data_IF_629569483396
#
_entry.id   IF_629569483396
#
_cell.length_a   1.000
_cell.length_b   1.000
_cell.length_c   1.000
_cell.angle_alpha   90.00
_cell.angle_beta   90.00
_cell.angle_gamma   90.00
#
_symmetry.space_group_name_H-M   'P 1'
#
loop_
_entity.id
_entity.type
_entity.pdbx_description
1 polymer ?
#
# COMPACT_ATOMS: atom_id res chain seq x y z
N UNK A 1 -7.40 0.03 14.52
CA UNK A 1 -8.69 -0.41 14.43
C UNK A 1 -8.83 -2.01 14.73
N UNK A 2 -7.43 -2.59 14.96
CA UNK A 2 -7.60 -4.47 15.35
C UNK A 2 -8.30 -3.96 17.67
N UNK A 3 -7.32 -3.08 18.06
CA UNK A 3 -8.15 -2.59 19.34
C UNK A 3 -9.41 -2.70 19.29
N UNK A 4 -9.72 -1.30 19.02
CA UNK A 4 -10.93 -0.53 19.24
C UNK A 4 -12.18 -1.53 18.30
N UNK A 5 -11.87 -2.37 17.41
CA UNK A 5 -13.11 -2.74 16.26
C UNK A 5 -12.70 -3.98 16.16
N UNK A 6 -11.79 -5.12 17.20
CA UNK A 6 -12.07 -6.03 17.30
C UNK A 6 -13.34 -6.95 17.41
N UNK A 7 -14.38 -6.62 18.25
CA UNK A 7 -15.80 -7.03 18.23
C UNK A 7 -16.07 -7.00 16.91
N UNK A 8 -15.99 -5.91 15.81
CA UNK A 8 -16.34 -5.79 14.81
C UNK A 8 -16.36 -6.45 13.78
N UNK A 9 -14.60 -7.15 13.43
CA UNK A 9 -13.77 -8.32 12.89
C UNK A 9 -14.52 -9.17 13.12
N UNK A 10 -15.09 -9.78 14.57
CA UNK A 10 -15.20 -10.94 15.19
C UNK A 10 -16.87 -11.47 14.50
N UNK A 11 -17.38 -10.09 14.34
CA UNK A 11 -19.00 -10.33 13.62
C UNK A 11 -18.91 -10.64 12.32
N UNK A 12 -17.98 -9.70 11.46
CA UNK A 12 -18.31 -9.59 9.95
C UNK A 12 -17.51 -11.08 9.65
N UNK A 13 -16.72 -11.48 10.60
CA UNK A 13 -15.76 -12.78 10.03
C UNK A 13 -16.62 -14.68 10.19
N UNK A 14 -17.60 -13.93 11.57
CA UNK A 14 -18.80 -15.10 11.64
C UNK A 14 -19.54 -14.81 10.51
N UNK A 15 -20.34 -13.51 10.21
CA UNK A 15 -21.31 -13.85 9.10
C UNK A 15 -20.65 -14.21 8.39
N UNK A 16 -19.86 -13.94 7.72
CA UNK A 16 -18.94 -14.49 6.51
C UNK A 16 -18.72 -16.19 6.14
N UNK A 17 -18.12 -16.84 7.02
CA UNK A 17 -18.23 -18.03 7.55
C UNK A 17 -19.26 -18.74 7.20
N UNK A 18 -20.82 -18.16 8.45
CA UNK A 18 -22.25 -18.97 7.97
C UNK A 18 -22.54 -18.80 7.29
N UNK A 19 -22.36 -17.86 6.04
CA UNK A 19 -22.67 -17.51 4.13
C UNK A 19 -21.94 -18.25 3.01
N UNK A 20 -21.03 -18.67 3.47
CA UNK A 20 -19.54 -19.10 2.83
C UNK A 20 -19.42 -17.86 1.55
N UNK A 21 -19.08 -16.50 2.52
CA UNK A 21 -18.65 -14.81 1.78
C UNK A 21 -17.52 -15.05 1.68
N UNK A 22 -16.52 -15.07 0.01
CA UNK A 22 -15.05 -15.50 0.01
C UNK A 22 -14.73 -13.67 -0.17
N UNK A 23 -15.45 -12.84 -0.45
CA UNK A 23 -15.37 -11.55 -1.07
C UNK A 23 -16.00 -10.43 -0.08
N UNK A 24 -16.19 -9.17 -0.48
CA UNK A 24 -15.99 -7.80 0.30
C UNK A 24 -17.49 -7.60 -0.50
N UNK A 25 -17.98 -7.77 -1.97
CA UNK A 25 -18.58 -7.67 -3.06
C UNK A 25 -19.82 -8.56 -2.59
N UNK A 26 -19.55 -9.77 -2.23
CA UNK A 26 -20.83 -11.07 -1.88
C UNK A 26 -21.26 -10.37 -0.09
N UNK A 27 -20.27 -10.03 0.18
CA UNK A 27 -20.89 -10.22 1.87
C UNK A 27 -21.59 -8.34 1.53
N UNK A 28 -21.40 -7.59 1.11
CA UNK A 28 -22.62 -6.68 0.81
C UNK A 28 -23.73 -6.92 0.23
N UNK A 29 -23.62 -7.58 -1.19
CA UNK A 29 -24.91 -8.16 -1.97
C UNK A 29 -25.47 -9.29 -0.93
N UNK A 30 -25.14 -10.02 -0.06
CA UNK A 30 -25.75 -10.50 0.35
C UNK A 30 -26.54 -10.14 1.67
N UNK A 31 -26.40 -9.35 2.26
CA UNK A 31 -26.73 -7.93 3.06
C UNK A 31 -27.94 -7.93 2.42
N UNK A 32 -27.95 -7.46 0.78
CA UNK A 32 -29.04 -7.01 0.42
C UNK A 32 -30.11 -8.08 -0.09
N UNK A 33 -30.63 -9.36 0.01
CA UNK A 33 -31.13 -10.31 -0.59
C UNK A 33 -30.39 -10.67 -1.88
N UNK A 34 -29.09 -10.80 -1.74
CA UNK A 34 -28.43 -11.74 -2.90
C UNK A 34 -28.64 -10.78 -3.86
N UNK A 35 -28.61 -9.55 -4.07
CA UNK A 35 -28.25 -8.54 -5.30
C UNK A 35 -26.81 -8.62 -5.90
N UNK A 36 -27.10 -9.67 -6.97
CA UNK A 36 -26.09 -9.77 -7.90
C UNK A 36 -25.65 -8.37 -9.14
N UNK A 37 -26.70 -7.52 -8.86
CA UNK A 37 -26.02 -6.43 -9.62
C UNK A 37 -25.57 -4.90 -8.34
N UNK A 38 -25.68 -5.78 -7.23
CA UNK A 38 -25.07 -4.89 -6.11
C UNK A 38 -23.74 -5.36 -5.79
N UNK A 39 -23.87 -6.56 -5.91
CA UNK A 39 -22.15 -7.56 -5.51
C UNK A 39 -21.74 -6.94 -6.90
N UNK A 40 -21.84 -6.90 -7.84
CA UNK A 40 -21.01 -6.35 -9.61
C UNK A 40 -20.68 -4.69 -9.36
N UNK A 41 -21.63 -3.87 -8.83
CA UNK A 41 -21.07 -2.44 -8.73
C UNK A 41 -20.00 -1.98 -7.63
N UNK A 42 -20.12 -2.91 -6.16
CA UNK A 42 -18.86 -3.07 -5.13
C UNK A 42 -17.87 -3.61 -5.60
N UNK A 43 -17.95 -4.78 -6.45
CA UNK A 43 -16.47 -5.10 -7.11
C UNK A 43 -15.66 -3.86 -8.07
N UNK A 44 -16.57 -3.38 -9.17
CA UNK A 44 -16.07 -2.28 -9.59
C UNK A 44 -15.95 -1.02 -9.04
N UNK A 45 -16.19 -0.66 -8.05
CA UNK A 45 -15.69 0.12 -7.17
C UNK A 45 -14.23 -0.08 -6.46
N UNK A 46 -14.15 -1.45 -5.89
CA UNK A 46 -12.60 -2.15 -5.31
C UNK A 46 -11.87 -2.25 -6.07
N UNK A 47 -11.90 -2.52 -7.08
CA UNK A 47 -10.97 -2.97 -8.39
C UNK A 47 -9.97 -1.29 -8.60
N UNK A 48 -11.37 -0.26 -8.86
CA UNK A 48 -11.19 1.23 -9.57
C UNK A 48 -10.28 1.83 -8.14
N UNK A 49 -10.47 1.22 -7.25
CA UNK A 49 -9.92 2.25 -6.30
C UNK A 49 -8.43 1.27 -6.10
N UNK A 50 -8.46 -0.28 -5.88
CA UNK A 50 -7.22 -1.12 -5.82
C UNK A 50 -6.34 -0.59 -6.53
N UNK A 51 -6.52 -1.08 -8.44
CA UNK A 51 -5.47 -0.88 -8.93
C UNK A 51 -5.18 0.27 -8.77
N UNK A 52 -5.34 2.15 -8.63
CA UNK A 52 -4.37 2.91 -8.49
C UNK A 52 -3.75 3.08 -7.29
N UNK A 53 -4.33 2.32 -6.53
CA UNK A 53 -3.47 2.09 -4.92
C UNK A 53 -2.19 1.52 -5.14
N UNK A 54 -2.41 0.46 -5.71
CA UNK A 54 -1.42 -0.49 -6.08
C UNK A 54 0.08 -0.05 -6.64
N UNK A 55 -0.46 1.07 -7.87
CA UNK A 55 0.06 1.05 -8.76
C UNK A 55 0.73 2.68 -8.39
N UNK A 56 0.08 3.17 -7.31
CA UNK A 56 0.76 4.82 -6.48
C UNK A 56 1.87 4.12 -5.58
N UNK A 57 1.84 2.53 -4.73
CA UNK A 57 2.32 2.11 -3.97
C UNK A 57 4.05 1.68 -4.57
N UNK A 58 3.43 1.02 -5.65
CA UNK A 58 4.96 0.57 -6.64
C UNK A 58 5.52 1.65 -6.95
N UNK A 59 5.02 2.68 -7.39
CA UNK A 59 5.91 4.01 -7.91
C UNK A 59 6.70 4.33 -6.54
N UNK A 60 5.74 4.76 -5.32
CA UNK A 60 6.87 5.42 -4.43
C UNK A 60 8.01 3.95 -4.07
N UNK A 61 7.77 2.47 -4.20
CA UNK A 61 9.36 1.57 -3.88
C UNK A 61 10.23 2.10 -4.99
N UNK A 62 9.40 2.33 -6.34
CA UNK A 62 10.55 2.31 -7.31
C UNK A 62 11.34 3.45 -7.17
N UNK A 63 10.83 4.89 -6.40
CA UNK A 63 11.45 5.89 -6.67
C UNK A 63 12.60 6.25 -5.21
N UNK A 64 12.25 4.72 -3.84
CA UNK A 64 12.75 5.09 -2.99
C UNK A 64 14.07 3.87 -3.48
N UNK A 65 14.04 3.00 -4.55
CA UNK A 65 15.00 2.54 -4.85
C UNK A 65 15.93 3.50 -5.95
N UNK A 66 15.63 4.40 -6.97
CA UNK A 66 16.43 5.24 -7.29
C UNK A 66 17.38 6.54 -6.62
N UNK A 67 16.84 6.55 -5.33
CA UNK A 67 17.09 7.32 -4.32
C UNK A 67 18.46 6.68 -3.42
N UNK A 68 18.22 5.49 -3.20
CA UNK A 68 19.15 4.57 -2.89
C UNK A 68 20.30 4.54 -3.80
N UNK A 69 20.35 4.32 -4.81
CA UNK A 69 21.08 3.84 -6.07
C UNK A 69 22.16 5.11 -6.68
N UNK A 70 21.89 6.30 -6.04
CA UNK A 70 22.15 7.62 -6.38
C UNK A 70 22.34 8.22 -7.35
N UNK A 71 21.14 7.59 -8.09
CA UNK A 71 20.36 8.00 -9.15
C UNK A 71 19.50 9.14 -9.20
N UNK A 72 19.65 10.25 -9.90
CA UNK A 72 18.37 12.02 -9.96
C UNK A 72 17.36 10.95 -10.89
N UNK A 73 15.99 11.46 -10.37
CA UNK A 73 14.90 10.91 -10.75
C UNK A 73 14.53 10.79 -11.97
N UNK A 74 15.49 11.37 -13.13
CA UNK A 74 15.17 11.62 -14.81
C UNK A 74 14.75 10.24 -15.18
N UNK A 75 14.44 9.43 -15.08
CA UNK A 75 13.65 8.12 -15.43
C UNK A 75 13.23 7.68 -17.26
N UNK A 76 13.88 8.56 -17.59
CA UNK A 76 13.38 9.28 -18.67
C UNK A 76 14.15 8.13 -20.19
N UNK A 77 15.33 7.64 -20.09
CA UNK A 77 16.18 6.96 -20.36
C UNK A 77 16.93 5.92 -20.12
N UNK A 78 16.48 5.22 -18.92
CA UNK A 78 17.47 3.77 -19.03
C UNK A 78 16.28 2.89 -19.39
N UNK A 79 17.95 1.76 -20.40
CA UNK A 79 16.87 0.67 -20.84
C UNK A 79 16.24 -0.38 -20.09
N UNK A 80 15.17 -0.59 -20.37
CA UNK A 80 14.21 -1.52 -19.12
C UNK A 80 14.93 -2.69 -18.80
N UNK A 81 16.39 -3.43 -19.23
CA UNK A 81 16.76 -4.41 -18.67
C UNK A 81 18.00 -3.50 -17.74
N UNK A 82 17.96 -2.77 -17.78
CA UNK A 82 19.24 -1.64 -16.99
C UNK A 82 18.09 -0.85 -15.43
N UNK A 83 16.95 -0.59 -15.43
CA UNK A 83 16.25 -0.60 -14.89
C UNK A 83 15.92 -1.05 -13.42
N UNK A 84 16.62 -0.76 -12.03
CA UNK A 84 16.63 -1.23 -10.98
C UNK A 84 14.97 -0.99 -10.68
N UNK A 85 14.00 -0.76 -10.76
CA UNK A 85 12.54 -0.67 -10.49
C UNK A 85 11.36 -1.90 -11.10
N UNK A 86 12.43 -2.03 -12.38
CA UNK A 86 11.71 -3.03 -13.45
C UNK A 86 12.36 -4.79 -12.42
N UNK A 87 13.41 -4.65 -12.01
CA UNK A 87 13.24 -6.03 -11.30
C UNK A 87 12.47 -6.27 -10.34
N UNK A 88 12.40 -5.14 -9.06
CA UNK A 88 11.71 -5.27 -8.07
C UNK A 88 10.31 -5.29 -8.56
N UNK A 89 9.51 -4.66 -9.79
CA UNK A 89 8.21 -4.94 -10.06
C UNK A 89 8.09 -6.61 -10.46
N UNK A 90 9.47 -7.18 -11.20
CA UNK A 90 9.10 -8.64 -11.06
C UNK A 90 9.34 -9.51 -9.50
N UNK A 91 10.07 -9.21 -8.98
CA UNK A 91 10.24 -9.93 -7.93
C UNK A 91 9.30 -9.94 -7.06
N UNK A 92 8.58 -8.56 -6.77
CA UNK A 92 7.15 -8.15 -6.30
C UNK A 92 5.85 -9.01 -6.95
N UNK A 93 5.56 -8.92 -8.04
CA UNK A 93 5.20 -10.12 -8.99
C UNK A 93 4.77 -11.58 -8.68
N UNK A 94 6.21 -11.88 -8.61
CA UNK A 94 6.77 -13.42 -8.22
C UNK A 94 6.09 -13.35 -6.83
N UNK A 95 6.72 -12.84 -5.89
CA UNK A 95 6.18 -13.18 -4.35
C UNK A 95 4.59 -13.02 -4.05
N UNK A 96 3.81 -12.15 -4.98
CA UNK A 96 2.66 -11.29 -4.90
C UNK A 96 1.77 -13.56 -5.61
N UNK A 97 2.79 -13.81 -6.49
CA UNK A 97 2.56 -14.99 -6.84
C UNK A 97 2.34 -16.54 -5.95
N UNK A 98 3.66 -16.46 -5.42
CA UNK A 98 4.10 -17.54 -4.54
C UNK A 98 3.76 -17.53 -4.03
N UNK A 99 2.87 -16.36 -2.67
CA UNK A 99 2.27 -16.12 -1.46
C UNK A 99 0.81 -16.25 -1.86
N UNK A 100 0.27 -15.37 -2.52
CA UNK A 100 -1.23 -14.96 -2.96
C UNK A 100 -1.86 -15.91 -3.83
N UNK A 101 -1.53 -16.78 -4.74
CA UNK A 101 -2.19 -18.06 -5.36
C UNK A 101 -2.57 -19.04 -5.02
N UNK A 102 -1.70 -19.46 -3.62
CA UNK A 102 -1.73 -20.74 -2.63
C UNK A 102 -2.35 -21.10 -2.34
N UNK A 103 -3.61 -20.44 -1.38
CA UNK A 103 -4.64 -20.93 -0.87
C UNK A 103 -5.61 -19.95 -0.57
N UNK A 104 -6.59 -19.44 -1.18
CA UNK A 104 -7.65 -19.09 -0.72
C UNK A 104 -8.67 -20.24 0.15
N UNK A 105 -8.02 -20.45 1.45
CA UNK A 105 -8.60 -21.75 2.00
C UNK A 105 -9.21 -20.59 3.50
N UNK A 106 -10.13 -19.76 3.87
CA UNK A 106 -10.17 -18.88 4.79
C UNK A 106 -10.48 -19.89 5.54
N UNK A 107 -10.25 -20.96 6.09
CA UNK A 107 -10.09 -21.65 7.60
C UNK A 107 -9.06 -22.41 7.90
N UNK A 108 -7.68 -22.55 7.62
CA UNK A 108 -6.47 -22.88 7.93
C UNK A 108 -6.05 -21.73 8.73
N UNK A 109 -5.56 -21.40 9.65
CA UNK A 109 -4.86 -20.27 10.21
C UNK A 109 -3.18 -20.37 9.41
N UNK A 110 -3.09 -19.15 8.61
CA UNK A 110 -2.46 -18.95 7.52
C UNK A 110 -1.10 -18.30 8.70
N UNK A 111 0.27 -18.73 9.28
CA UNK A 111 0.81 -18.06 10.74
C UNK A 111 1.61 -17.59 9.25
N UNK A 112 2.16 -18.22 8.54
CA UNK A 112 3.07 -18.10 7.41
C UNK A 112 2.74 -16.46 6.92
N UNK A 113 1.90 -16.35 6.30
CA UNK A 113 1.51 -14.66 5.90
C UNK A 113 1.22 -14.07 6.68
N UNK A 114 0.98 -14.57 8.08
CA UNK A 114 0.68 -13.17 9.03
C UNK A 114 2.32 -12.94 9.67
N UNK A 115 3.32 -14.28 9.68
CA UNK A 115 4.46 -14.08 10.56
C UNK A 115 5.25 -12.82 9.17
N UNK A 116 5.19 -12.46 8.28
CA UNK A 116 5.66 -12.39 7.04
C UNK A 116 5.52 -11.00 7.28
N UNK A 117 3.68 -10.83 6.98
CA UNK A 117 3.45 -8.93 7.61
C UNK A 117 3.66 -8.37 8.61
N UNK A 118 3.61 -9.56 9.93
CA UNK A 118 4.45 -8.54 11.17
C UNK A 118 6.18 -8.77 11.33
N UNK A 119 6.95 -9.49 10.95
CA UNK A 119 7.97 -9.03 10.34
C UNK A 119 8.03 -7.66 9.43
N UNK A 120 7.74 -7.18 8.25
CA UNK A 120 7.49 -6.10 7.30
C UNK A 120 6.96 -4.78 8.41
N UNK A 121 5.74 -5.19 9.26
CA UNK A 121 5.62 -3.98 9.94
C UNK A 121 6.56 -3.71 11.26
N UNK A 122 7.14 -4.61 11.65
CA UNK A 122 8.26 -4.54 13.01
C UNK A 122 9.47 -3.64 12.02
N UNK A 123 10.17 -3.90 11.18
CA UNK A 123 10.69 -3.42 10.14
C UNK A 123 10.72 -1.85 9.98
N UNK A 124 9.23 -1.72 9.44
CA UNK A 124 8.90 -0.21 9.29
C UNK A 124 8.77 0.63 10.65
N UNK A 125 8.59 0.12 11.52
CA UNK A 125 8.17 0.82 12.88
C UNK A 125 9.89 1.05 13.39
N UNK A 126 10.70 0.43 13.26
CA UNK A 126 12.04 0.47 13.18
C UNK A 126 12.49 1.76 12.53
N UNK A 127 12.44 1.49 11.38
CA UNK A 127 12.49 2.87 10.13
C UNK A 127 11.65 3.91 10.90
N UNK A 128 10.66 3.82 11.16
CA UNK A 128 9.92 5.32 11.67
C UNK A 128 10.74 5.71 12.99
N UNK A 129 11.04 5.06 13.43
CA UNK A 129 11.61 5.45 15.24
C UNK A 129 13.32 5.77 14.77
N UNK A 130 13.49 5.45 13.97
CA UNK A 130 14.77 5.74 13.08
C UNK A 130 15.13 7.11 12.55
N UNK A 131 14.16 7.75 12.07
CA UNK A 131 13.77 8.69 10.83
C UNK A 131 12.71 9.65 12.33
N UNK A 132 12.52 9.50 12.84
CA UNK A 132 11.84 10.28 14.00
C UNK A 132 13.43 10.93 14.75
N UNK A 133 13.96 9.54 15.42
CA UNK A 133 15.32 10.15 16.22
C UNK A 133 15.87 11.19 15.12
N UNK A 134 16.64 10.55 14.32
CA UNK A 134 17.12 11.94 13.11
C UNK A 134 16.21 13.32 12.72
N UNK A 135 14.89 13.36 12.86
CA UNK A 135 14.32 14.23 12.77
C UNK A 135 14.86 15.12 13.83
N UNK A 136 14.59 14.98 14.74
CA UNK A 136 14.90 15.08 16.69
C UNK A 136 16.21 16.10 16.43
N UNK A 137 17.05 15.18 16.17
CA UNK A 137 18.88 15.46 16.25
C UNK A 137 18.92 16.71 15.00
N UNK A 138 18.43 16.87 14.18
CA UNK A 138 18.46 18.01 12.71
C UNK A 138 19.19 19.03 13.05
N UNK A 139 19.87 19.53 12.73
CA UNK A 139 20.57 20.65 12.69
C UNK A 139 19.66 21.92 12.67
N UNK A 140 19.40 23.53 13.23
CA UNK A 140 18.53 23.83 13.02
C UNK A 140 18.18 24.75 11.81
N UNK A 141 19.41 25.30 11.02
CA UNK A 141 19.67 25.26 9.53
C UNK A 141 18.90 24.69 8.46
N UNK A 142 18.77 23.61 9.19
CA UNK A 142 18.36 21.99 7.56
C UNK A 142 17.19 22.42 8.33
N UNK A 143 16.56 22.19 9.72
CA UNK A 143 14.93 22.72 10.05
C UNK A 143 14.25 23.62 9.01
N UNK A 144 15.16 25.08 9.46
CA UNK A 144 14.91 26.36 8.60
C UNK A 144 14.57 26.01 7.51
N UNK A 145 15.42 25.14 6.64
CA UNK A 145 15.24 25.41 4.93
C UNK A 145 14.15 24.20 4.97
N UNK A 146 13.63 23.42 5.69
CA UNK A 146 12.59 22.70 5.40
C UNK A 146 10.70 23.59 5.55
N UNK A 147 10.83 24.27 6.60
CA UNK A 147 10.20 25.20 6.75
C UNK A 147 9.85 26.18 5.34
N UNK A 148 10.96 27.00 4.98
CA UNK A 148 10.22 27.58 3.76
C UNK A 148 10.00 27.32 2.78
N UNK A 149 10.65 25.88 2.10
CA UNK A 149 10.11 25.10 1.33
C UNK A 149 8.93 24.83 1.46
N UNK A 150 7.77 24.52 2.88
CA UNK A 150 6.98 24.60 2.85
C UNK A 150 5.78 25.30 2.59
N UNK A 151 6.17 26.50 3.20
CA UNK A 151 5.83 27.64 3.18
C UNK A 151 5.63 28.31 1.76
N UNK A 152 6.57 28.10 0.93
CA UNK A 152 6.59 28.09 -1.00
C UNK A 152 5.32 26.96 -1.61
N UNK A 153 5.16 25.97 -0.76
CA UNK A 153 4.31 25.13 -1.41
C UNK A 153 2.92 25.48 -0.89
N UNK A 154 2.98 25.87 0.37
CA UNK A 154 1.40 26.36 0.37
C UNK A 154 1.07 27.76 -0.03
N UNK A 155 1.92 28.74 -0.41
CA UNK A 155 2.23 29.90 -1.27
C UNK A 155 1.57 29.77 -2.66
N UNK A 156 2.30 29.10 -3.46
CA UNK A 156 2.58 28.93 -5.05
C UNK A 156 1.56 27.89 -5.28
N UNK A 157 1.21 26.86 -4.56
CA UNK A 157 0.05 25.83 -4.61
C UNK A 157 1.01 24.72 -5.09
N UNK A 158 0.96 23.29 -5.39
CA UNK A 158 1.31 22.48 -5.79
C UNK A 158 2.07 22.68 -7.11
N UNK A 159 3.56 22.04 -6.78
CA UNK A 159 4.03 22.31 -8.87
C UNK A 159 3.15 21.61 -9.67
N UNK A 160 3.08 22.51 -10.52
CA UNK A 160 2.21 21.43 -11.67
C UNK A 160 2.50 19.87 -12.04
N UNK A 161 3.55 19.39 -11.64
CA UNK A 161 4.06 18.52 -11.85
C UNK A 161 4.04 17.43 -10.80
N UNK A 162 2.80 18.11 -10.09
CA UNK A 162 2.41 16.91 -9.06
C UNK A 162 1.07 16.59 -9.38
N UNK A 163 0.23 17.16 -9.99
CA UNK A 163 -0.95 16.57 -10.56
C UNK A 163 -0.93 15.94 -12.24
N UNK A 164 0.14 16.12 -12.52
CA UNK A 164 0.52 14.92 -13.43
C UNK A 164 1.38 13.80 -12.98
N UNK A 165 1.41 13.94 -12.19
CA UNK A 165 2.81 12.89 -11.13
C UNK A 165 1.30 11.39 -10.18
N UNK A 166 0.11 11.80 -9.50
CA UNK A 166 -0.86 11.48 -9.13
C UNK A 166 -1.36 10.93 -9.61
#
# INVERSE_FOLDING_TARGET
LFVFFSGLLQRLTRVAKANNITSIADFVGSRFGKSHALGALVTVIAVTSAVPYIALQFKAVAMSVGVLSGGAPDAAQVPLLNDPAFYVAVMLSLFAILFGTRRIDATEHHHGMMLAIAAESLMKLVAFVAIGIYALNMPFDVAARSYSVFDEVLREGLPSGFLAQT
#
